data_IF_441104822528
#
_entry.id   IF_441104822528
#
_cell.length_a   1.000
_cell.length_b   1.000
_cell.length_c   1.000
_cell.angle_alpha   90.00
_cell.angle_beta   90.00
_cell.angle_gamma   90.00
#
_symmetry.space_group_name_H-M   'P 1'
#
loop_
_entity.id
_entity.type
_entity.pdbx_description
1 polymer ?
#
# COMPACT_ATOMS: atom_id res chain seq x y z
N UNK A 1 -25.12 -71.12 -52.50
CA UNK A 1 -25.16 -70.92 -50.92
C UNK A 1 -23.93 -69.80 -50.99
N UNK A 2 -24.89 -68.78 -50.46
CA UNK A 2 -24.41 -67.46 -50.25
C UNK A 2 -23.66 -67.06 -49.47
N UNK A 3 -22.27 -66.66 -49.68
CA UNK A 3 -21.50 -65.94 -48.09
C UNK A 3 -21.73 -64.59 -48.20
N UNK A 4 -22.08 -64.05 -47.54
CA UNK A 4 -22.28 -62.19 -47.02
C UNK A 4 -20.63 -61.87 -46.54
N UNK A 5 -20.19 -61.31 -46.88
CA UNK A 5 -19.02 -60.33 -46.27
C UNK A 5 -19.55 -59.02 -45.51
N UNK A 6 -19.44 -59.04 -43.94
CA UNK A 6 -19.83 -57.55 -43.15
C UNK A 6 -18.66 -57.07 -43.15
N UNK A 7 -18.93 -55.85 -43.75
CA UNK A 7 -17.74 -54.63 -43.59
C UNK A 7 -18.10 -54.29 -42.13
N UNK A 8 -17.04 -54.40 -41.43
CA UNK A 8 -16.24 -53.67 -39.89
C UNK A 8 -15.40 -52.32 -40.07
N UNK A 9 -16.17 -51.65 -39.84
CA UNK A 9 -15.96 -49.85 -39.73
C UNK A 9 -15.06 -50.18 -38.17
N UNK A 10 -14.25 -49.73 -37.98
CA UNK A 10 -13.65 -49.73 -36.41
C UNK A 10 -12.13 -49.02 -36.84
N UNK A 11 -11.57 -47.83 -36.88
CA UNK A 11 -10.16 -47.16 -36.69
C UNK A 11 -10.67 -45.64 -37.08
N UNK A 12 -11.70 -45.08 -35.75
CA UNK A 12 -11.44 -44.11 -35.79
C UNK A 12 -10.86 -43.50 -34.43
N UNK A 13 -11.18 -44.31 -33.05
CA UNK A 13 -11.75 -43.19 -32.04
C UNK A 13 -10.02 -42.87 -31.34
N UNK A 14 -8.97 -43.79 -31.59
CA UNK A 14 -7.63 -43.38 -31.05
C UNK A 14 -6.73 -42.17 -31.67
N UNK A 15 -6.90 -40.96 -32.16
CA UNK A 15 -6.48 -39.80 -32.37
C UNK A 15 -7.03 -38.57 -31.53
N UNK A 16 -8.07 -38.78 -31.11
CA UNK A 16 -8.97 -37.70 -30.24
C UNK A 16 -8.34 -37.53 -28.67
N UNK A 17 -7.57 -38.33 -28.06
CA UNK A 17 -7.11 -38.24 -26.09
C UNK A 17 -6.44 -37.34 -26.19
N UNK A 18 -4.87 -37.50 -26.59
CA UNK A 18 -3.60 -36.60 -26.37
C UNK A 18 -4.04 -35.27 -26.54
N UNK A 19 -4.60 -35.06 -27.97
CA UNK A 19 -4.75 -33.62 -28.04
C UNK A 19 -5.50 -32.71 -27.36
N UNK A 20 -6.55 -33.24 -26.87
CA UNK A 20 -7.35 -32.01 -25.91
C UNK A 20 -7.24 -32.52 -24.40
N UNK A 21 -5.74 -33.00 -23.89
CA UNK A 21 -5.27 -32.52 -23.06
C UNK A 21 -4.38 -31.11 -22.68
N UNK A 22 -3.78 -31.17 -24.09
CA UNK A 22 -2.48 -30.43 -24.26
C UNK A 22 -3.46 -29.18 -24.36
N UNK A 23 -5.03 -28.79 -25.21
CA UNK A 23 -5.39 -27.89 -25.39
C UNK A 23 -6.00 -26.94 -24.18
N UNK A 24 -6.49 -27.96 -22.84
CA UNK A 24 -7.49 -27.76 -21.66
C UNK A 24 -5.65 -27.45 -21.00
N UNK A 25 -5.02 -27.75 -21.01
CA UNK A 25 -3.85 -26.84 -20.11
C UNK A 25 -3.32 -25.79 -20.72
N UNK A 26 -3.13 -25.63 -22.05
CA UNK A 26 -3.06 -24.09 -22.56
C UNK A 26 -4.12 -22.95 -22.15
N UNK A 27 -5.48 -23.33 -22.01
CA UNK A 27 -6.48 -22.78 -21.59
C UNK A 27 -6.43 -22.17 -19.79
N UNK A 28 -5.97 -23.07 -19.23
CA UNK A 28 -5.55 -23.29 -18.09
C UNK A 28 -4.83 -22.22 -17.66
N UNK A 29 -3.29 -21.60 -18.33
CA UNK A 29 -2.21 -21.02 -18.38
C UNK A 29 -3.00 -19.48 -18.72
N UNK A 30 -3.91 -19.55 -19.61
CA UNK A 30 -4.00 -18.34 -20.01
C UNK A 30 -5.20 -17.28 -18.72
N UNK A 31 -5.99 -18.09 -18.05
CA UNK A 31 -6.93 -17.51 -17.00
C UNK A 31 -5.94 -17.24 -15.73
N UNK A 32 -4.63 -17.93 -15.84
CA UNK A 32 -3.86 -17.68 -14.55
C UNK A 32 -3.51 -16.45 -14.98
N UNK A 33 -3.50 -15.24 -15.43
CA UNK A 33 -2.58 -13.81 -15.88
C UNK A 33 -3.41 -12.54 -14.82
N UNK A 34 -4.21 -12.60 -14.47
CA UNK A 34 -5.07 -11.15 -13.51
C UNK A 34 -4.04 -10.54 -12.38
N UNK A 35 -2.89 -10.03 -12.84
CA UNK A 35 -1.68 -9.24 -11.83
C UNK A 35 -2.88 -8.10 -12.07
N UNK A 36 -3.63 -7.96 -10.96
CA UNK A 36 -3.98 -6.41 -10.39
C UNK A 36 -3.20 -5.59 -9.47
N UNK A 37 -2.14 -4.59 -10.42
CA UNK A 37 -1.34 -3.84 -10.02
C UNK A 37 -2.23 -3.06 -9.31
N UNK A 38 -2.11 -3.24 -7.94
CA UNK A 38 -2.86 -2.38 -7.08
C UNK A 38 -1.92 -0.76 -7.01
N UNK A 39 -3.03 0.19 -7.23
CA UNK A 39 -2.27 1.78 -7.26
C UNK A 39 -2.02 2.24 -5.35
N UNK A 40 -0.84 1.78 -5.41
CA UNK A 40 -0.70 2.13 -3.78
C UNK A 40 -0.69 3.19 -3.28
N UNK A 41 -0.66 4.47 -4.09
CA UNK A 41 -1.08 5.81 -3.53
C UNK A 41 -2.24 6.30 -4.35
N UNK A 42 -3.06 7.47 -3.28
CA UNK A 42 -4.64 7.92 -3.63
C UNK A 42 -3.91 8.80 -4.31
N UNK A 43 -4.87 8.99 -5.73
CA UNK A 43 -4.80 10.13 -6.84
C UNK A 43 -4.82 11.34 -5.68
N UNK A 44 -3.91 11.96 -6.87
CA UNK A 44 -3.37 13.53 -5.69
C UNK A 44 -2.36 13.61 -4.97
N UNK A 45 -2.07 12.97 -4.65
CA UNK A 45 -0.93 11.98 -3.68
C UNK A 45 0.19 11.75 -4.01
N UNK A 46 1.48 12.71 -3.70
CA UNK A 46 2.70 12.42 -4.55
C UNK A 46 3.45 11.35 -3.73
N UNK A 47 4.13 10.19 -4.68
CA UNK A 47 4.67 9.72 -3.94
C UNK A 47 6.20 10.06 -4.00
N UNK A 48 6.99 9.65 -2.20
CA UNK A 48 8.19 9.92 -1.39
C UNK A 48 8.82 9.41 -1.58
N UNK A 49 10.08 9.01 -2.32
CA UNK A 49 10.97 8.17 -2.13
C UNK A 49 11.80 7.45 -0.96
N UNK A 50 11.65 6.80 -0.08
CA UNK A 50 12.61 6.40 0.77
C UNK A 50 13.70 5.66 0.59
N UNK A 51 15.09 6.40 0.51
CA UNK A 51 16.36 6.25 0.28
C UNK A 51 16.99 4.99 1.32
N UNK A 52 16.92 5.02 2.78
CA UNK A 52 17.94 4.98 3.65
C UNK A 52 16.63 4.44 4.61
N UNK A 53 17.56 3.72 5.76
CA UNK A 53 16.80 3.13 6.71
C UNK A 53 15.53 3.60 7.63
N UNK A 54 15.78 5.05 7.49
CA UNK A 54 14.88 6.08 8.24
C UNK A 54 14.60 6.88 6.98
N UNK A 55 12.60 7.06 7.36
CA UNK A 55 12.37 7.93 6.31
C UNK A 55 12.61 9.54 6.92
N UNK A 56 13.20 9.68 5.88
CA UNK A 56 13.71 11.46 5.61
C UNK A 56 12.03 12.06 5.06
N UNK A 57 11.70 13.04 5.14
CA UNK A 57 10.49 13.66 4.64
C UNK A 57 11.07 15.14 4.78
N UNK A 58 11.01 15.61 3.74
CA UNK A 58 11.54 17.33 3.31
C UNK A 58 9.87 18.05 2.50
N UNK A 59 10.01 19.02 3.35
CA UNK A 59 8.81 20.11 3.01
C UNK A 59 9.43 21.51 2.75
N UNK A 60 8.93 22.10 1.44
CA UNK A 60 9.29 23.57 1.73
C UNK A 60 8.24 24.80 2.57
N UNK A 61 6.68 23.72 2.45
CA UNK A 61 5.64 25.09 3.14
C UNK A 61 5.30 23.51 4.05
N UNK A 62 4.26 24.19 4.98
CA UNK A 62 3.51 23.26 5.52
C UNK A 62 2.61 22.29 4.41
N UNK A 63 2.65 21.34 4.62
CA UNK A 63 1.90 19.94 3.93
C UNK A 63 1.47 18.75 4.48
N UNK A 64 0.28 17.90 4.08
CA UNK A 64 0.03 16.32 4.71
C UNK A 64 1.15 15.37 3.71
N UNK A 65 1.28 14.86 4.80
CA UNK A 65 1.95 13.26 4.37
C UNK A 65 1.05 12.20 4.47
N UNK A 66 0.74 11.43 3.62
CA UNK A 66 0.33 9.94 4.18
C UNK A 66 1.10 8.95 4.11
N UNK A 67 1.09 8.19 5.49
CA UNK A 67 2.34 7.13 5.20
C UNK A 67 1.33 6.11 5.40
N UNK A 68 1.68 4.83 4.46
CA UNK A 68 0.77 3.64 4.73
C UNK A 68 1.46 2.63 5.29
N UNK A 69 0.90 1.02 5.73
CA UNK A 69 2.31 0.42 6.29
C UNK A 69 2.04 -0.60 5.01
N UNK A 70 2.97 -1.22 4.38
CA UNK A 70 3.01 -1.96 3.52
C UNK A 70 3.47 -3.89 3.74
N UNK A 71 3.43 -3.28 5.34
CA UNK A 71 3.99 -4.91 5.86
C UNK A 71 2.92 -5.72 6.08
N UNK A 72 2.72 -6.99 6.52
CA UNK A 72 1.90 -7.95 7.09
C UNK A 72 1.39 -7.93 8.75
N UNK A 73 2.51 -7.02 9.17
CA UNK A 73 2.36 -6.65 10.71
C UNK A 73 1.98 -5.67 11.04
N UNK A 74 1.74 -5.30 12.43
CA UNK A 74 1.75 -3.67 13.05
C UNK A 74 3.21 -3.00 13.16
N UNK A 75 3.40 -2.23 12.39
CA UNK A 75 4.07 -0.93 12.71
C UNK A 75 3.79 0.24 13.77
N UNK A 76 4.91 0.82 14.07
CA UNK A 76 5.13 1.87 15.29
C UNK A 76 5.98 2.45 14.07
N UNK A 77 5.31 3.68 13.89
CA UNK A 77 6.12 5.20 13.63
C UNK A 77 6.39 5.55 14.29
N UNK A 78 7.38 6.43 14.52
CA UNK A 78 7.92 6.96 15.88
C UNK A 78 9.15 8.37 15.16
N UNK A 79 9.44 9.33 15.94
CA UNK A 79 10.44 9.94 15.25
C UNK A 79 11.36 9.96 16.27
N UNK A 80 12.83 9.65 16.42
CA UNK A 80 13.76 9.66 17.01
C UNK A 80 14.43 10.47 17.34
N UNK A 81 14.17 10.48 18.74
CA UNK A 81 14.71 11.89 19.43
C UNK A 81 15.63 11.41 20.32
N UNK A 82 16.76 12.18 20.03
CA UNK A 82 17.62 12.60 21.10
C UNK A 82 17.88 12.71 22.65
N UNK A 83 17.10 13.00 22.92
CA UNK A 83 15.80 13.13 24.45
C UNK A 83 14.93 12.86 24.61
N UNK A 84 14.68 11.20 25.37
CA UNK A 84 13.79 10.10 25.71
C UNK A 84 12.69 11.21 26.16
N UNK A 85 12.97 12.16 26.99
CA UNK A 85 11.97 13.08 27.92
C UNK A 85 11.15 13.84 27.03
N UNK A 86 11.67 14.51 25.66
CA UNK A 86 11.36 15.70 24.91
C UNK A 86 10.19 15.36 23.82
N UNK A 87 9.32 14.35 24.17
CA UNK A 87 8.19 14.17 22.73
C UNK A 87 7.41 12.91 23.09
N UNK A 88 6.96 12.32 23.71
CA UNK A 88 6.45 11.09 24.13
C UNK A 88 4.84 11.28 23.48
N UNK A 89 4.63 11.98 22.28
CA UNK A 89 2.98 12.05 21.41
C UNK A 89 3.72 11.71 20.23
N UNK A 90 5.16 11.31 19.34
CA UNK A 90 5.06 11.43 17.98
C UNK A 90 5.36 10.22 17.41
N UNK A 91 4.38 8.79 18.24
CA UNK A 91 4.92 7.67 17.65
C UNK A 91 2.98 7.29 16.94
N UNK A 92 2.93 7.03 16.10
CA UNK A 92 1.83 6.46 15.35
C UNK A 92 2.20 4.86 14.93
N UNK A 93 0.78 3.97 15.40
CA UNK A 93 0.91 2.73 15.11
C UNK A 93 -0.41 2.34 13.99
N UNK A 94 0.34 2.11 12.77
CA UNK A 94 -0.15 1.85 11.71
C UNK A 94 -0.38 0.15 12.06
N UNK A 95 -1.88 -0.51 11.60
CA UNK A 95 -1.63 -1.68 11.23
C UNK A 95 -1.50 -1.98 10.05
N UNK A 96 -1.60 -2.99 9.56
CA UNK A 96 -0.78 -4.17 8.30
C UNK A 96 -2.24 -3.34 7.28
N UNK A 97 -2.04 -2.81 5.69
CA UNK A 97 -2.62 -2.28 5.18
C UNK A 97 -3.28 -0.74 5.10
N UNK A 98 -3.12 -0.54 6.74
CA UNK A 98 -3.63 0.84 6.99
C UNK A 98 -3.04 2.29 6.64
N UNK A 99 -3.42 2.98 6.66
CA UNK A 99 -2.95 4.80 6.75
C UNK A 99 -2.36 5.85 7.79
N UNK A 100 -1.94 6.37 7.91
CA UNK A 100 -1.74 7.90 8.84
C UNK A 100 -1.62 8.63 8.17
N UNK A 101 -1.66 10.35 8.91
CA UNK A 101 -1.78 11.12 8.16
C UNK A 101 -0.96 12.42 9.02
N UNK A 102 0.08 13.08 8.45
CA UNK A 102 1.00 13.86 9.32
C UNK A 102 0.67 14.92 8.39
N UNK A 103 0.08 16.00 9.39
CA UNK A 103 0.58 17.67 9.09
C UNK A 103 1.81 17.69 9.34
N UNK A 104 3.03 17.97 8.53
CA UNK A 104 4.05 18.35 8.70
C UNK A 104 4.85 20.14 8.62
N UNK A 105 4.95 20.68 9.79
CA UNK A 105 5.21 22.26 9.62
C UNK A 105 6.31 22.41 9.68
N UNK A 106 7.39 21.48 10.28
CA UNK A 106 9.28 21.26 10.03
C UNK A 106 9.21 20.92 8.30
N UNK A 107 10.39 21.89 8.19
CA UNK A 107 10.61 21.40 6.99
C UNK A 107 11.68 19.91 6.68
N UNK A 108 12.14 19.97 7.69
CA UNK A 108 12.60 18.22 7.77
C UNK A 108 12.26 17.10 9.15
N UNK A 109 11.56 15.97 8.78
CA UNK A 109 11.13 14.88 9.73
C UNK A 109 11.65 13.61 8.80
N UNK A 110 12.38 13.06 10.38
CA UNK A 110 12.58 11.86 10.16
C UNK A 110 11.54 10.56 10.83
N UNK A 111 11.49 9.62 10.32
CA UNK A 111 10.34 8.54 10.49
C UNK A 111 11.41 7.16 10.59
N UNK A 112 11.36 6.71 12.11
CA UNK A 112 12.12 5.23 12.46
C UNK A 112 10.68 4.51 12.07
N UNK A 113 10.59 3.41 11.66
CA UNK A 113 9.64 2.16 11.86
C UNK A 113 10.41 0.86 12.62
N UNK A 114 9.42 0.60 13.75
CA UNK A 114 9.80 -0.27 14.37
C UNK A 114 8.62 -1.76 14.38
N UNK A 115 9.10 -2.71 13.94
CA UNK A 115 8.04 -3.57 14.16
C UNK A 115 7.46 -4.46 15.49
N UNK A 116 5.95 -4.25 15.89
CA UNK A 116 5.70 -4.47 16.30
C UNK A 116 5.05 -6.11 16.44
N UNK A 117 6.10 -7.22 17.48
CA UNK A 117 5.79 -8.34 17.59
C UNK A 117 4.94 -8.90 18.95
N UNK A 118 4.34 -10.06 19.31
CA UNK A 118 4.13 -9.92 20.70
C UNK A 118 6.01 -10.97 21.44
N UNK A 119 5.99 -10.20 22.59
CA UNK A 119 7.11 -10.56 23.07
C UNK A 119 8.80 -9.47 22.45
N UNK A 120 9.03 -8.97 21.04
CA UNK A 120 9.78 -8.64 20.07
C UNK A 120 9.09 -7.30 19.94
N UNK A 121 9.94 -6.07 20.21
CA UNK A 121 10.07 -4.95 19.87
C UNK A 121 11.32 -4.46 18.57
N UNK A 122 11.47 -4.67 17.34
CA UNK A 122 12.71 -3.76 16.64
C UNK A 122 12.57 -3.25 15.61
N UNK A 123 13.47 -2.51 15.85
CA UNK A 123 13.67 -1.45 14.39
C UNK A 123 14.06 -1.88 13.40
N UNK A 124 12.99 -1.02 12.08
CA UNK A 124 13.71 -2.58 10.55
C UNK A 124 13.90 -0.93 9.90
N UNK A 125 14.26 -1.33 8.59
CA UNK A 125 14.34 -0.14 7.48
C UNK A 125 12.72 0.21 6.91
N UNK A 126 12.70 1.39 6.98
CA UNK A 126 11.41 1.37 6.42
C UNK A 126 11.06 2.00 5.09
N UNK A 127 12.22 1.98 3.99
CA UNK A 127 12.30 1.91 2.56
C UNK A 127 11.18 0.56 2.10
N UNK A 128 11.26 -0.31 2.63
CA UNK A 128 10.28 -1.61 2.05
C UNK A 128 9.15 -1.93 2.80
N UNK A 129 8.49 -1.07 3.88
CA UNK A 129 7.53 -1.53 4.89
C UNK A 129 6.61 -0.27 5.07
N UNK A 130 7.06 0.61 4.58
CA UNK A 130 5.37 2.11 4.72
C UNK A 130 6.04 2.90 2.88
N UNK A 131 5.20 3.04 2.79
CA UNK A 131 4.86 3.85 1.62
C UNK A 131 4.41 5.08 1.66
N UNK A 132 5.34 6.16 1.45
CA UNK A 132 5.20 7.66 1.82
C UNK A 132 4.23 8.76 0.65
N UNK A 133 3.51 9.51 0.66
CA UNK A 133 3.76 10.56 -0.17
C UNK A 133 2.82 11.55 0.46
N UNK A 134 3.06 12.91 -0.56
CA UNK A 134 2.33 14.35 0.17
C UNK A 134 1.20 14.74 -0.99
N UNK A 135 0.42 15.12 -0.26
CA UNK A 135 -0.90 15.86 -0.54
C UNK A 135 -0.24 16.88 -1.11
N UNK A 136 -0.53 17.27 -2.82
CA UNK A 136 -0.16 17.95 -3.79
C UNK A 136 -0.71 19.37 -3.40
N UNK A 137 -2.20 19.49 -3.35
CA UNK A 137 -2.97 20.65 -3.23
C UNK A 137 -3.94 20.22 -1.94
N UNK A 138 -3.33 20.07 -0.64
CA UNK A 138 -3.75 20.82 0.84
C UNK A 138 -3.75 21.98 0.92
N UNK A 139 -4.95 22.51 0.81
CA UNK A 139 -5.09 24.06 1.99
C UNK A 139 -4.94 23.95 3.56
N UNK A 140 -4.21 24.06 4.40
CA UNK A 140 -3.94 24.27 5.67
C UNK A 140 -4.49 25.91 6.13
N UNK A 141 -4.95 25.55 7.31
CA UNK A 141 -5.63 26.79 8.34
C UNK A 141 -4.19 26.92 8.65
N UNK A 142 -3.86 28.23 9.42
CA UNK A 142 -2.88 28.98 9.64
C UNK A 142 -2.59 28.08 11.05
N UNK A 143 -3.44 27.81 11.52
CA UNK A 143 -3.85 26.89 12.75
C UNK A 143 -3.25 25.32 12.50
N UNK A 144 -3.80 25.04 11.54
CA UNK A 144 -3.62 23.41 11.30
C UNK A 144 -1.86 23.61 10.78
N UNK A 145 -1.33 24.37 10.25
CA UNK A 145 -0.17 24.66 9.74
C UNK A 145 1.12 25.02 11.19
N UNK A 146 0.92 25.03 12.20
CA UNK A 146 1.29 25.82 13.37
C UNK A 146 2.36 24.88 13.80
N UNK A 147 2.10 23.50 13.34
CA UNK A 147 2.95 22.17 14.22
C UNK A 147 3.03 21.00 13.50
N UNK A 148 3.93 20.62 13.88
CA UNK A 148 3.81 18.83 13.17
C UNK A 148 2.70 18.06 14.20
N UNK A 149 2.09 17.70 13.51
CA UNK A 149 1.08 16.52 14.58
C UNK A 149 0.37 15.14 13.18
N UNK A 150 0.29 14.28 13.98
CA UNK A 150 -0.85 13.38 13.42
C UNK A 150 -2.02 13.85 13.09
N UNK A 151 -2.43 14.15 11.69
CA UNK A 151 -3.91 14.53 11.86
C UNK A 151 -4.55 13.07 11.29
N UNK A 152 -4.34 12.21 11.65
CA UNK A 152 -5.37 10.68 11.22
C UNK A 152 -4.57 9.61 11.33
N UNK A 153 -5.02 8.85 12.30
CA UNK A 153 -4.35 7.50 12.06
C UNK A 153 -4.97 6.49 12.11
N UNK A 154 -3.82 5.19 12.16
CA UNK A 154 -4.72 3.51 11.74
C UNK A 154 -5.80 3.69 11.28
N UNK A 155 -6.15 3.93 10.29
CA UNK A 155 -7.33 3.92 9.12
C UNK A 155 -7.20 3.54 7.73
N UNK A 156 -7.91 2.33 7.23
CA UNK A 156 -8.13 2.49 5.83
C UNK A 156 -8.35 3.47 5.27
N UNK A 157 -7.67 3.53 3.93
CA UNK A 157 -7.68 4.59 3.12
C UNK A 157 -9.19 5.86 3.21
N UNK A 158 -9.74 5.35 2.56
CA UNK A 158 -11.63 5.61 2.49
C UNK A 158 -12.11 6.60 3.43
N UNK A 159 -11.80 5.80 5.02
CA UNK A 159 -12.38 6.26 6.20
C UNK A 159 -11.22 7.45 6.96
N UNK A 160 -9.79 7.24 6.22
CA UNK A 160 -9.33 8.54 6.78
C UNK A 160 -9.03 9.81 5.73
N UNK A 161 -9.49 9.42 4.70
CA UNK A 161 -10.13 10.69 3.83
C UNK A 161 -11.24 11.06 4.24
N UNK A 162 -12.53 10.54 4.72
CA UNK A 162 -13.84 10.70 5.17
C UNK A 162 -13.39 11.56 6.88
N UNK A 163 -12.42 11.07 7.32
CA UNK A 163 -12.25 11.60 8.42
C UNK A 163 -11.03 13.13 8.51
N UNK A 164 -10.41 13.15 7.66
CA UNK A 164 -9.55 14.33 7.21
C UNK A 164 -10.00 15.76 6.60
N UNK A 165 -11.57 15.14 5.97
CA UNK A 165 -12.13 16.15 5.41
C UNK A 165 -13.15 16.92 6.17
N UNK A 166 -13.89 15.98 7.65
CA UNK A 166 -14.60 16.34 8.75
C UNK A 166 -13.69 17.06 9.70
N UNK A 167 -12.56 16.96 9.53
CA UNK A 167 -11.55 17.79 10.05
C UNK A 167 -11.14 19.02 9.35
N UNK A 168 -11.77 19.45 8.24
CA UNK A 168 -11.46 20.47 7.54
C UNK A 168 -10.32 20.74 6.74
N UNK A 169 -10.19 19.47 6.56
CA UNK A 169 -8.82 19.38 5.46
C UNK A 169 -9.42 19.21 4.13
N UNK A 170 -9.15 20.14 3.03
CA UNK A 170 -9.35 20.30 1.83
C UNK A 170 -8.67 19.04 0.58
N UNK A 171 -9.11 17.94 1.03
CA UNK A 171 -8.15 17.18 -0.39
C UNK A 171 -8.77 17.76 -1.84
N UNK A 172 -7.94 18.00 -2.33
CA UNK A 172 -8.44 18.12 -4.00
C UNK A 172 -8.13 16.94 -4.91
N UNK A 173 -8.86 16.05 -5.31
CA UNK A 173 -8.33 14.63 -6.46
C UNK A 173 -8.19 15.18 -7.69
N UNK A 174 -6.80 15.37 -8.18
CA UNK A 174 -7.27 15.28 -9.49
C UNK A 174 -7.85 14.45 -10.32
N UNK A 175 -9.07 14.70 -11.40
CA UNK A 175 -9.74 14.14 -12.33
C UNK A 175 -8.45 14.04 -13.15
N UNK A 176 -7.77 12.65 -13.55
CA UNK A 176 -6.74 12.79 -14.68
C UNK A 176 -7.47 12.26 -15.99
#
# INVERSE_FOLDING_TARGET
MQKEIILTDRNIDWYWGEKMHCVLLFIALLLSGNALAEEVYPQGCRPVAIKEDIAKLTVVKPALMMVHNLSSGDLWITHPVSEPNAGAGFSSRIQAGNWSALVMSDKIFELSCVESMPGHEQQIPCRDVIAVCQWDKVKLSTEQASSTYWAGEDMGLSPLMAYLSRCGFSLTLEAQ
#
